data_IF_367285350222
#
_entry.id   IF_367285350222
#
_cell.length_a   1.000
_cell.length_b   1.000
_cell.length_c   1.000
_cell.angle_alpha   90.00
_cell.angle_beta   90.00
_cell.angle_gamma   90.00
#
_symmetry.space_group_name_H-M   'P 1'
#
loop_
_entity.id
_entity.type
_entity.pdbx_description
1 polymer ?
#
# COMPACT_ATOMS: atom_id res chain seq x y z
N UNK A 1 7.80 -16.88 0.84
CA UNK A 1 7.17 -15.95 0.64
C UNK A 1 5.92 -15.19 1.75
N UNK A 2 6.22 -14.16 1.89
CA UNK A 2 5.48 -13.16 2.95
C UNK A 2 4.05 -12.42 2.15
N UNK A 3 3.14 -12.16 2.60
CA UNK A 3 2.17 -11.86 1.67
C UNK A 3 1.48 -10.72 2.90
N UNK A 4 0.77 -10.00 2.52
CA UNK A 4 -0.56 -8.72 3.00
C UNK A 4 -1.79 -9.46 3.05
N UNK A 5 -2.89 -9.64 3.63
CA UNK A 5 -4.03 -9.80 3.14
C UNK A 5 -4.98 -8.54 3.82
N UNK A 6 -5.36 -8.03 3.01
CA UNK A 6 -6.59 -6.87 3.08
C UNK A 6 -8.05 -7.30 2.63
N UNK A 7 -8.29 -7.61 4.24
CA UNK A 7 -10.06 -8.16 4.21
C UNK A 7 -10.74 -6.92 3.98
N UNK A 8 -11.74 -7.08 3.18
CA UNK A 8 -13.07 -6.07 2.63
C UNK A 8 -13.81 -6.23 3.28
N UNK A 9 -14.69 -6.26 4.19
CA UNK A 9 -16.33 -6.22 4.83
C UNK A 9 -17.13 -5.52 4.10
N UNK A 10 -17.10 -5.86 3.14
CA UNK A 10 -18.63 -5.34 2.48
C UNK A 10 -19.30 -5.20 3.05
N UNK A 11 -19.93 -4.24 3.56
CA UNK A 11 -22.07 -4.27 4.43
C UNK A 11 -22.43 -3.90 3.34
N UNK A 12 -22.94 -3.65 2.34
CA UNK A 12 -23.39 -3.32 1.12
C UNK A 12 -23.31 -3.59 -0.11
N UNK A 13 -24.45 -3.62 -1.11
CA UNK A 13 -24.30 -4.62 -1.98
C UNK A 13 -23.47 -3.00 -3.01
N UNK A 14 -23.16 -2.17 -2.94
CA UNK A 14 -22.47 -0.75 -3.56
C UNK A 14 -20.81 -1.56 -3.40
N UNK A 15 -20.39 -2.13 -2.49
CA UNK A 15 -19.34 -2.30 -2.32
C UNK A 15 -18.37 -3.59 -2.73
N UNK A 16 -19.33 -4.26 -3.84
CA UNK A 16 -19.22 -5.02 -4.42
C UNK A 16 -18.64 -4.91 -5.65
N UNK A 17 -19.09 -3.58 -6.40
CA UNK A 17 -18.41 -2.97 -7.43
C UNK A 17 -17.49 -2.30 -7.11
N UNK A 18 -16.84 -1.32 -5.74
CA UNK A 18 -15.65 -0.76 -5.41
C UNK A 18 -14.58 -2.57 -5.21
N UNK A 19 -15.04 -3.32 -4.89
CA UNK A 19 -13.75 -4.50 -4.76
C UNK A 19 -13.38 -4.93 -6.42
N UNK A 20 -14.40 -5.06 -7.09
CA UNK A 20 -13.87 -5.24 -7.99
C UNK A 20 -13.26 -4.09 -9.17
N UNK A 21 -13.52 -3.17 -9.07
CA UNK A 21 -12.93 -2.06 -9.40
C UNK A 21 -11.38 -1.80 -8.45
N UNK A 22 -11.20 -1.80 -7.60
CA UNK A 22 -10.27 -2.14 -6.52
C UNK A 22 -9.00 -3.09 -7.56
N UNK A 23 -9.80 -4.50 -7.51
CA UNK A 23 -8.97 -5.65 -8.27
C UNK A 23 -8.56 -5.34 -9.24
N UNK A 24 -9.45 -4.91 -10.28
CA UNK A 24 -9.02 -4.75 -11.64
C UNK A 24 -7.91 -3.77 -12.04
N UNK A 25 -7.97 -2.56 -11.74
CA UNK A 25 -6.91 -1.39 -10.86
C UNK A 25 -5.96 -1.87 -10.66
N UNK A 26 -5.94 -2.44 -9.40
CA UNK A 26 -4.34 -3.14 -9.18
C UNK A 26 -3.76 -4.34 -10.01
N UNK A 27 -4.36 -4.92 -10.95
CA UNK A 27 -4.21 -5.85 -11.46
C UNK A 27 -3.68 -5.47 -13.04
N UNK A 28 -4.30 -4.26 -13.40
CA UNK A 28 -3.53 -3.67 -14.68
C UNK A 28 -2.99 -2.40 -14.41
N UNK A 29 -2.20 -1.95 -13.03
CA UNK A 29 -0.82 -1.25 -12.91
C UNK A 29 -0.34 -2.11 -12.87
N UNK A 30 1.29 -2.07 -13.06
CA UNK A 30 2.69 -2.14 -13.40
C UNK A 30 2.87 -1.33 -13.13
N UNK A 31 3.85 -0.73 -12.04
CA UNK A 31 5.00 -0.19 -11.80
C UNK A 31 5.50 -0.85 -10.46
N UNK A 32 6.95 -0.08 -10.34
CA UNK A 32 7.83 -0.35 -9.22
C UNK A 32 7.68 0.08 -8.31
N UNK A 33 7.02 1.30 -8.13
CA UNK A 33 6.48 1.69 -6.55
C UNK A 33 5.81 1.49 -6.75
N UNK A 34 4.57 0.73 -6.99
CA UNK A 34 3.32 0.09 -6.45
C UNK A 34 3.14 -1.20 -5.81
N UNK A 35 2.38 -1.35 -4.87
CA UNK A 35 2.53 -2.37 -4.68
C UNK A 35 1.74 -3.54 -4.93
N UNK A 36 2.39 -5.10 -5.23
CA UNK A 36 1.80 -5.61 -6.80
C UNK A 36 1.21 -6.64 -5.89
N UNK A 37 -0.11 -6.52 -6.22
CA UNK A 37 -1.34 -7.58 -6.44
C UNK A 37 -0.81 -9.33 -6.85
N UNK A 38 -1.01 -9.81 -5.80
CA UNK A 38 -0.38 -11.17 -6.34
C UNK A 38 -1.26 -11.74 -6.62
N UNK A 39 -2.20 -11.92 -5.87
CA UNK A 39 -4.30 -12.22 -6.41
C UNK A 39 -5.09 -11.92 -5.42
N UNK A 40 -6.53 -12.36 -5.99
CA UNK A 40 -7.62 -11.79 -4.90
C UNK A 40 -8.18 -13.23 -4.87
N UNK A 41 -8.97 -13.44 -3.32
CA UNK A 41 -9.84 -14.32 -3.41
C UNK A 41 -11.67 -14.01 -2.94
N UNK A 42 -12.30 -14.44 -3.47
CA UNK A 42 -13.38 -14.17 -3.43
C UNK A 42 -14.01 -15.89 -2.56
N UNK A 43 -14.69 -15.65 -1.60
CA UNK A 43 -15.64 -16.56 -1.20
C UNK A 43 -16.84 -16.78 -0.62
N UNK A 44 -18.13 -17.18 -1.42
CA UNK A 44 -19.28 -16.75 -0.52
C UNK A 44 -19.20 -17.92 1.01
N UNK A 45 -19.90 -17.02 2.00
CA UNK A 45 -19.88 -17.79 3.07
C UNK A 45 -21.57 -18.39 3.18
N UNK A 46 -21.28 -19.31 3.81
CA UNK A 46 -22.86 -20.19 4.33
C UNK A 46 -23.93 -19.28 4.40
N UNK A 47 -23.82 -18.16 5.09
CA UNK A 47 -25.16 -17.45 5.55
C UNK A 47 -25.21 -16.25 4.11
N UNK A 48 -24.62 -16.20 3.04
CA UNK A 48 -24.75 -15.15 2.19
C UNK A 48 -23.55 -13.78 2.05
N UNK A 49 -23.10 -13.58 3.77
CA UNK A 49 -21.78 -12.82 3.28
C UNK A 49 -20.54 -13.75 2.44
N UNK A 50 -20.62 -12.53 1.90
CA UNK A 50 -19.52 -12.87 0.58
C UNK A 50 -17.89 -12.17 1.53
N UNK A 51 -16.79 -13.29 1.64
CA UNK A 51 -15.80 -12.95 1.92
C UNK A 51 -14.84 -12.69 0.88
N UNK A 52 -14.38 -11.22 0.88
CA UNK A 52 -13.72 -10.99 -0.34
C UNK A 52 -12.06 -10.14 0.44
N UNK A 53 -10.96 -10.72 0.09
CA UNK A 53 -9.36 -10.15 0.67
C UNK A 53 -8.99 -10.08 -1.14
N UNK A 54 -7.62 -8.93 -1.18
CA UNK A 54 -6.77 -8.59 -1.48
C UNK A 54 -5.37 -9.68 -0.89
N UNK A 55 -4.63 -10.42 -1.64
CA UNK A 55 -3.54 -10.69 -1.67
C UNK A 55 -2.55 -9.75 -1.85
N UNK A 56 -1.75 -9.29 -1.08
CA UNK A 56 -0.68 -8.48 -1.67
C UNK A 56 0.61 -8.50 -1.02
N UNK A 57 1.95 -7.82 -1.90
CA UNK A 57 3.47 -8.25 -1.30
C UNK A 57 3.30 -7.50 0.15
N UNK A 58 4.16 -8.52 0.84
CA UNK A 58 4.45 -7.73 2.14
C UNK A 58 4.97 -6.20 2.09
N UNK A 59 5.18 -5.66 2.39
CA UNK A 59 5.71 -4.38 2.80
C UNK A 59 6.45 -4.00 4.16
N UNK A 60 7.82 -5.08 4.31
CA UNK A 60 7.73 -4.97 6.07
C UNK A 60 8.60 -3.56 6.87
N UNK A 61 8.43 -2.68 6.58
CA UNK A 61 8.76 -1.47 6.95
C UNK A 61 7.70 -0.41 7.43
N UNK A 62 6.39 -1.25 6.63
CA UNK A 62 4.84 -0.54 7.40
C UNK A 62 5.04 0.63 6.52
N UNK A 63 4.34 1.65 6.82
CA UNK A 63 3.60 2.89 6.34
C UNK A 63 4.82 4.06 6.17
N UNK A 64 5.02 4.97 5.43
CA UNK A 64 6.00 5.94 5.71
C UNK A 64 5.10 7.21 6.92
N UNK A 65 3.72 6.78 7.48
CA UNK A 65 2.97 7.77 8.66
C UNK A 65 3.87 7.18 10.12
N UNK A 66 3.93 5.64 10.04
CA UNK A 66 4.68 5.13 11.03
C UNK A 66 5.88 5.74 11.56
N UNK A 67 6.78 5.75 10.32
CA UNK A 67 8.03 6.01 10.31
C UNK A 67 8.51 8.19 10.75
N UNK A 68 7.64 8.59 10.25
CA UNK A 68 7.14 10.15 10.46
C UNK A 68 6.41 10.37 11.82
N UNK A 69 5.99 9.56 12.16
CA UNK A 69 4.76 9.75 13.84
C UNK A 69 4.75 8.34 14.60
N UNK A 70 5.81 7.86 14.91
CA UNK A 70 6.11 6.78 15.48
C UNK A 70 5.17 6.35 16.86
N UNK A 71 4.00 5.48 16.44
CA UNK A 71 3.14 5.01 17.88
C UNK A 71 4.07 4.91 19.34
N UNK A 72 3.20 5.63 20.27
CA UNK A 72 4.16 5.71 21.77
C UNK A 72 4.41 4.13 21.76
N UNK A 73 3.52 3.04 21.53
CA UNK A 73 4.41 1.71 21.88
C UNK A 73 5.25 0.99 20.80
N UNK A 74 5.21 1.98 19.42
CA UNK A 74 6.88 0.98 19.60
C UNK A 74 8.11 2.03 20.08
N UNK A 75 7.90 3.15 20.63
CA UNK A 75 9.13 3.91 21.29
C UNK A 75 9.53 3.31 22.31
N UNK A 76 8.26 3.04 23.25
CA UNK A 76 8.54 2.23 24.32
C UNK A 76 9.65 0.92 24.46
N UNK A 77 9.17 0.19 23.19
CA UNK A 77 9.42 -1.30 23.29
C UNK A 77 11.15 -1.46 22.77
N UNK A 78 11.62 -0.04 21.60
CA UNK A 78 12.72 -0.06 21.26
C UNK A 78 13.75 1.04 21.49
N UNK A 79 13.65 0.85 23.21
CA UNK A 79 14.40 2.00 23.49
C UNK A 79 15.79 2.08 23.52
N UNK A 80 16.72 1.11 23.07
CA UNK A 80 17.86 1.40 22.09
C UNK A 80 17.64 1.56 20.64
N UNK A 81 17.13 2.06 19.66
CA UNK A 81 16.86 1.78 19.04
C UNK A 81 15.96 3.24 18.17
N UNK A 82 16.38 4.22 18.71
CA UNK A 82 15.92 5.47 18.67
C UNK A 82 16.31 5.86 17.58
N UNK A 83 17.20 5.52 16.87
CA UNK A 83 17.21 6.18 15.38
C UNK A 83 16.12 5.63 14.63
N UNK A 84 15.64 4.17 14.66
CA UNK A 84 15.16 3.38 13.64
C UNK A 84 14.20 4.26 12.78
N UNK A 85 13.05 5.32 13.95
CA UNK A 85 11.92 5.75 13.36
C UNK A 85 11.84 6.98 13.18
N UNK A 86 12.81 7.50 11.94
CA UNK A 86 13.40 8.96 11.78
C UNK A 86 13.72 8.91 10.23
N UNK A 87 13.13 9.13 9.05
CA UNK A 87 13.23 9.38 7.86
C UNK A 87 13.73 10.55 7.80
N UNK A 88 15.25 10.62 7.36
CA UNK A 88 16.20 11.94 7.34
C UNK A 88 15.53 12.70 6.24
N UNK A 89 16.53 13.95 5.27
CA UNK A 89 15.77 14.35 4.39
C UNK A 89 15.63 14.26 3.17
N UNK A 90 17.25 13.14 2.84
CA UNK A 90 17.45 12.29 1.87
C UNK A 90 16.26 11.63 1.42
N UNK A 91 16.07 10.65 2.14
CA UNK A 91 14.75 9.60 2.17
C UNK A 91 13.91 10.12 2.04
N UNK A 92 13.40 11.24 2.87
CA UNK A 92 12.11 11.82 2.40
C UNK A 92 11.55 12.31 1.00
N UNK A 93 12.70 12.71 0.24
CA UNK A 93 12.91 13.26 -0.64
C UNK A 93 12.53 11.89 -1.93
N UNK A 94 13.59 11.05 -1.52
CA UNK A 94 13.52 10.09 -2.68
C UNK A 94 11.85 9.13 -2.32
N UNK A 95 11.44 9.28 -1.47
CA UNK A 95 10.14 8.83 -1.18
C UNK A 95 9.34 10.25 -1.96
N UNK A 96 8.87 11.31 -2.05
CA UNK A 96 8.81 11.94 -2.63
C UNK A 96 8.69 11.98 -4.18
N UNK A 97 9.92 11.24 -4.56
CA UNK A 97 9.97 11.51 -6.28
C UNK A 97 9.67 10.18 -6.40
N UNK A 98 9.70 9.26 -5.53
CA UNK A 98 8.83 7.54 -6.18
C UNK A 98 7.26 7.69 -5.94
N UNK A 99 7.19 8.75 -5.55
CA UNK A 99 5.40 9.33 -5.24
C UNK A 99 4.96 9.58 -6.71
N UNK A 100 5.97 11.00 -7.07
CA UNK A 100 5.61 11.87 -8.21
C UNK A 100 5.87 10.83 -9.38
N UNK A 101 6.80 9.80 -9.43
CA UNK A 101 6.70 8.79 -10.40
C UNK A 101 5.57 7.75 -10.65
N UNK A 102 4.82 7.80 -9.67
CA UNK A 102 3.96 7.00 -9.62
C UNK A 102 2.40 7.78 -10.39
N UNK A 103 2.46 8.96 -9.68
CA UNK A 103 1.60 9.89 -9.90
C UNK A 103 1.66 10.55 -11.61
N UNK A 104 2.79 10.19 -12.05
CA UNK A 104 3.32 10.73 -13.65
C UNK A 104 2.84 9.57 -14.70
N UNK A 105 2.81 8.29 -13.86
CA UNK A 105 2.82 6.84 -14.70
C UNK A 105 1.00 6.93 -15.49
N UNK A 106 0.33 7.85 -14.95
CA UNK A 106 -0.78 8.20 -15.56
C UNK A 106 -0.61 9.02 -17.27
N UNK A 107 0.83 9.38 -17.70
CA UNK A 107 0.54 10.14 -19.01
C UNK A 107 1.38 9.47 -20.17
N UNK A 108 1.93 7.94 -19.85
CA UNK A 108 2.52 7.85 -21.44
C UNK A 108 2.23 5.84 -21.32
N UNK A 109 1.81 4.95 -20.49
CA UNK A 109 1.80 3.77 -20.04
C UNK A 109 0.56 3.28 -19.91
N UNK A 110 -0.69 3.83 -19.76
CA UNK A 110 -1.83 3.33 -19.41
C UNK A 110 -2.64 3.53 -20.15
N UNK A 111 -3.02 3.09 -20.87
CA UNK A 111 -4.46 3.27 -21.53
C UNK A 111 -5.60 4.20 -20.86
N UNK A 112 -6.00 3.94 -19.56
CA UNK A 112 -6.59 3.97 -18.73
C UNK A 112 -6.43 4.92 -17.77
N UNK A 113 -6.69 6.53 -17.28
CA UNK A 113 -6.08 7.11 -16.33
C UNK A 113 -6.68 7.02 -15.29
N UNK A 114 -5.89 6.15 -14.41
CA UNK A 114 -6.45 6.45 -12.82
C UNK A 114 -5.57 7.22 -11.77
N UNK A 115 -7.00 7.80 -11.20
CA UNK A 115 -6.93 8.86 -10.08
C UNK A 115 -6.57 7.73 -8.72
N UNK A 116 -5.74 8.47 -8.12
CA UNK A 116 -5.38 7.63 -6.24
C UNK A 116 -6.75 7.88 -5.47
N UNK A 117 -6.91 9.43 -5.16
CA UNK A 117 -8.01 9.70 -4.70
C UNK A 117 -7.69 9.66 -3.29
N UNK A 118 -6.92 8.86 -2.44
CA UNK A 118 -6.39 8.78 -1.33
C UNK A 118 -4.80 9.00 -0.48
N UNK A 119 -4.13 9.78 -1.35
CA UNK A 119 -2.71 9.99 -1.51
C UNK A 119 -2.65 10.49 -0.05
N UNK A 120 -1.48 9.65 1.01
CA UNK A 120 -1.33 10.47 1.99
C UNK A 120 -0.15 9.32 2.40
N UNK A 121 0.60 9.74 3.69
CA UNK A 121 1.71 9.07 4.19
C UNK A 121 1.25 7.37 4.78
N UNK A 122 0.15 7.11 5.07
CA UNK A 122 -0.56 6.04 5.72
C UNK A 122 -0.73 5.00 4.60
N UNK A 123 -0.37 5.23 3.26
CA UNK A 123 -1.00 4.72 2.28
C UNK A 123 0.49 4.34 0.97
N UNK A 124 1.61 4.85 1.24
CA UNK A 124 2.85 4.55 1.46
C UNK A 124 3.25 3.46 2.04
N UNK A 125 3.92 2.36 1.76
CA UNK A 125 4.61 1.38 2.22
C UNK A 125 6.13 1.29 1.81
N UNK A 126 6.84 1.13 3.26
CA UNK A 126 8.29 1.27 2.92
C UNK A 126 8.28 -1.21 2.99
N UNK A 127 9.29 -1.12 1.60
CA UNK A 127 9.98 -2.46 1.62
C UNK A 127 11.98 -1.89 2.27
N UNK A 128 12.59 -3.34 2.61
CA UNK A 128 13.98 -3.51 2.79
C UNK A 128 14.35 -2.38 2.21
N UNK A 129 14.26 -2.26 0.52
CA UNK A 129 15.19 -1.37 -0.06
C UNK A 129 14.64 0.22 -0.46
N UNK A 130 13.63 0.72 0.10
CA UNK A 130 13.49 1.69 -0.19
C UNK A 130 14.29 3.25 0.43
N UNK A 131 15.12 2.60 1.13
CA UNK A 131 16.35 3.60 1.45
C UNK A 131 17.52 3.90 0.29
N UNK A 132 17.11 3.40 -0.79
CA UNK A 132 18.41 3.60 -1.66
C UNK A 132 17.93 4.25 -2.96
N UNK A 133 18.43 5.10 -3.04
CA UNK A 133 17.99 6.75 -3.71
C UNK A 133 19.64 6.08 -4.92
N UNK A 134 18.99 5.58 -5.91
CA UNK A 134 20.01 5.29 -7.37
C UNK A 134 20.00 6.15 -8.03
#
# INVERSE_FOLDING_TARGET
MVVAIKVLHLRHCGDFKSFTAECKTLYRIRHRNLVKLVTCCITRGVQGNDFKALILEYMCNGSVNNWLHPPSHLVMANKDQNHQFNLNLLQRLCIAIDVAYVVEYRHHDCPTPIVHCDLKPSNILLDEHDCTCQ
#
